data_IF_467169876084
#
_entry.id   IF_467169876084
#
_cell.length_a   1.000
_cell.length_b   1.000
_cell.length_c   1.000
_cell.angle_alpha   90.00
_cell.angle_beta   90.00
_cell.angle_gamma   90.00
#
_symmetry.space_group_name_H-M   'P 1'
#
loop_
_entity.id
_entity.type
_entity.pdbx_description
1 polymer ?
#
# COMPACT_ATOMS: atom_id res chain seq x y z
N UNK A 1 4.84 22.14 10.94
CA UNK A 1 5.75 22.21 9.97
C UNK A 1 4.38 22.78 8.63
N UNK A 2 4.82 23.84 8.05
CA UNK A 2 4.03 24.52 7.19
C UNK A 2 4.67 24.08 6.10
N UNK A 3 3.87 22.86 4.98
CA UNK A 3 4.48 22.54 3.51
C UNK A 3 3.17 23.41 2.45
N UNK A 4 4.15 23.61 1.46
CA UNK A 4 3.51 24.65 0.59
C UNK A 4 3.61 24.22 -0.85
N UNK A 5 3.20 23.16 -1.36
CA UNK A 5 3.20 23.10 -2.75
C UNK A 5 1.98 23.96 -3.97
N UNK A 6 2.81 24.44 -4.85
CA UNK A 6 2.09 25.06 -5.65
C UNK A 6 1.18 23.88 -6.74
N UNK A 7 0.17 24.32 -7.01
CA UNK A 7 -0.90 23.24 -7.36
C UNK A 7 -0.10 23.25 -8.89
N UNK A 8 -0.10 24.18 -9.77
CA UNK A 8 0.40 24.58 -10.97
C UNK A 8 2.19 24.23 -10.97
N UNK A 9 2.32 22.58 -11.17
CA UNK A 9 3.38 22.00 -11.55
C UNK A 9 4.92 22.90 -11.96
N UNK A 10 4.76 23.45 -12.94
CA UNK A 10 5.73 24.84 -13.19
C UNK A 10 6.12 25.51 -12.85
N UNK A 11 5.55 26.02 -11.16
CA UNK A 11 6.11 27.09 -10.62
C UNK A 11 6.07 26.23 -9.43
N UNK A 12 5.94 25.00 -8.77
CA UNK A 12 6.19 24.40 -8.21
C UNK A 12 7.63 23.66 -7.83
N UNK A 13 8.02 24.34 -5.92
CA UNK A 13 9.31 23.50 -5.94
C UNK A 13 8.90 22.13 -5.05
N UNK A 14 10.21 20.89 -4.84
CA UNK A 14 10.24 19.74 -4.66
C UNK A 14 9.78 19.91 -2.91
N UNK A 15 9.51 19.43 -2.37
CA UNK A 15 9.24 19.15 -0.51
C UNK A 15 10.98 19.54 -0.55
N UNK A 16 11.01 20.51 0.72
CA UNK A 16 12.04 20.90 1.27
C UNK A 16 12.75 19.42 1.53
N UNK A 17 14.04 19.66 2.02
CA UNK A 17 15.08 18.89 2.39
C UNK A 17 14.66 18.31 3.68
N UNK A 18 14.28 19.40 4.47
CA UNK A 18 13.75 19.51 6.02
C UNK A 18 12.89 18.73 6.41
N UNK A 19 12.23 18.50 5.53
CA UNK A 19 10.66 17.27 5.69
C UNK A 19 11.39 16.31 5.51
N UNK A 20 12.29 15.44 4.94
CA UNK A 20 12.91 14.30 5.10
C UNK A 20 13.74 13.93 7.02
N UNK A 21 14.13 15.49 7.15
CA UNK A 21 15.15 15.52 8.25
C UNK A 21 14.33 15.35 9.71
N UNK A 22 12.81 16.27 9.66
CA UNK A 22 12.35 16.61 10.67
C UNK A 22 11.41 15.51 11.64
N UNK A 23 12.04 15.27 12.32
CA UNK A 23 11.13 14.41 13.37
C UNK A 23 9.86 14.54 13.63
N UNK A 24 9.40 15.64 14.08
CA UNK A 24 8.32 16.08 14.39
C UNK A 24 7.18 16.10 13.19
N UNK A 25 7.62 16.34 12.18
CA UNK A 25 7.47 15.99 10.76
C UNK A 25 6.54 14.76 10.41
N UNK A 26 7.76 13.56 10.68
CA UNK A 26 7.55 12.22 10.46
C UNK A 26 6.41 11.92 11.59
N UNK A 27 6.33 11.97 13.10
CA UNK A 27 5.33 11.79 13.98
C UNK A 27 3.85 12.69 13.63
N UNK A 28 3.93 13.70 12.94
CA UNK A 28 2.85 14.29 12.23
C UNK A 28 2.49 13.11 11.25
N UNK A 29 2.86 13.16 10.00
CA UNK A 29 2.81 12.11 9.10
C UNK A 29 1.89 10.50 9.63
N UNK A 30 2.53 10.13 10.59
CA UNK A 30 1.77 8.93 11.26
C UNK A 30 0.53 8.77 11.40
N UNK A 31 0.25 9.94 12.42
CA UNK A 31 -1.38 10.59 12.91
C UNK A 31 -2.13 11.04 11.74
N UNK A 32 -1.41 12.07 11.02
CA UNK A 32 -2.16 12.27 9.98
C UNK A 32 -2.52 12.23 8.57
N UNK A 33 -2.19 10.88 8.01
CA UNK A 33 -2.03 10.23 7.31
C UNK A 33 -1.96 8.80 7.34
N UNK A 34 -0.74 7.99 7.99
CA UNK A 34 -0.91 6.56 8.02
C UNK A 34 -2.12 6.08 8.63
N UNK A 35 -2.34 6.92 10.37
CA UNK A 35 -3.43 6.34 10.99
C UNK A 35 -5.02 6.33 9.72
N UNK A 36 -5.06 7.24 8.84
CA UNK A 36 -6.23 7.69 8.12
C UNK A 36 -6.19 7.55 6.59
N UNK A 37 -5.06 6.49 6.09
CA UNK A 37 -5.01 5.55 5.33
C UNK A 37 -5.56 4.28 5.48
N UNK A 38 -5.90 3.46 3.98
CA UNK A 38 -6.07 2.29 3.41
C UNK A 38 -5.08 1.63 3.62
N UNK A 39 -5.05 0.57 4.32
CA UNK A 39 -3.68 -0.61 4.39
C UNK A 39 -4.39 -1.82 3.53
N UNK A 40 -3.65 -2.45 2.65
CA UNK A 40 -3.75 -3.71 2.08
C UNK A 40 -3.01 -4.30 2.94
N UNK A 41 -4.17 -5.40 3.32
CA UNK A 41 -3.48 -6.36 4.61
C UNK A 41 -3.28 -7.91 4.74
N UNK A 42 -3.17 -8.24 2.75
CA UNK A 42 -3.34 -9.52 2.32
C UNK A 42 -4.61 -9.73 1.72
N UNK A 43 -5.23 -10.94 1.36
CA UNK A 43 -6.07 -11.80 0.67
C UNK A 43 -6.94 -12.48 1.43
N UNK A 44 -8.03 -13.04 0.55
CA UNK A 44 -8.94 -14.04 1.61
C UNK A 44 -8.26 -15.66 1.92
N UNK A 45 -7.54 -15.38 1.33
CA UNK A 45 -6.74 -17.02 1.84
C UNK A 45 -6.38 -17.29 3.18
N UNK A 46 -6.12 -15.76 3.88
CA UNK A 46 -5.60 -16.70 5.35
C UNK A 46 -6.70 -16.27 6.17
N UNK A 47 -8.04 -16.52 5.72
CA UNK A 47 -9.43 -16.25 6.46
C UNK A 47 -10.15 -17.25 5.42
N UNK A 48 -9.57 -18.41 4.69
CA UNK A 48 -10.43 -18.97 3.74
C UNK A 48 -11.62 -19.08 4.16
N UNK A 49 -11.72 -20.21 5.53
CA UNK A 49 -13.05 -21.12 6.04
C UNK A 49 -13.82 -19.84 7.05
N UNK A 50 -14.54 -20.48 7.41
CA UNK A 50 -15.78 -19.85 7.99
C UNK A 50 -14.64 -19.82 9.76
N UNK A 51 -15.25 -18.94 10.62
CA UNK A 51 -14.65 -18.71 12.13
C UNK A 51 -13.04 -18.97 11.55
N UNK A 52 -12.49 -18.81 10.86
CA UNK A 52 -10.74 -18.63 10.80
C UNK A 52 -10.37 -16.83 11.37
N UNK A 53 -9.23 -17.29 11.58
CA UNK A 53 -8.89 -15.91 12.78
C UNK A 53 -7.35 -15.28 12.35
N UNK A 54 -6.95 -14.69 11.71
CA UNK A 54 -5.66 -13.78 11.53
C UNK A 54 -5.22 -12.84 12.34
N UNK A 55 -4.26 -13.12 13.28
CA UNK A 55 -3.73 -11.65 13.97
C UNK A 55 -2.66 -11.67 12.76
N UNK A 56 -1.98 -10.37 12.95
CA UNK A 56 -1.05 -9.78 12.18
C UNK A 56 -1.16 -8.06 13.13
N UNK A 57 0.30 -7.29 13.08
CA UNK A 57 0.35 -5.92 13.27
C UNK A 57 0.58 -4.89 12.13
N UNK A 58 -0.58 -4.05 12.11
CA UNK A 58 -0.05 -3.43 10.98
C UNK A 58 0.83 -2.36 10.82
N UNK A 59 1.40 -2.47 10.17
CA UNK A 59 3.21 -1.74 9.91
C UNK A 59 4.01 -2.05 10.98
N UNK A 60 4.45 -3.06 11.57
CA UNK A 60 5.02 -3.22 12.46
C UNK A 60 6.52 -2.79 12.43
N UNK A 61 6.99 -2.00 13.52
CA UNK A 61 8.09 -1.24 13.74
C UNK A 61 7.56 0.58 13.23
N UNK A 62 6.05 0.45 12.94
CA UNK A 62 5.81 2.00 12.25
C UNK A 62 4.39 2.58 13.55
N UNK A 63 3.30 2.10 13.02
CA UNK A 63 1.79 1.76 13.76
C UNK A 63 2.02 1.16 14.84
N UNK A 64 2.54 -0.06 14.68
CA UNK A 64 2.69 -0.99 16.05
C UNK A 64 1.05 -1.55 16.26
N UNK A 65 0.06 -1.45 15.25
CA UNK A 65 -1.21 -1.48 15.79
C UNK A 65 -1.47 -3.24 15.51
N UNK A 66 -1.82 -3.57 16.57
CA UNK A 66 -1.97 -5.31 16.54
C UNK A 66 -3.86 -5.20 16.77
N UNK A 67 -3.73 -5.95 15.17
CA UNK A 67 -5.12 -6.08 14.51
C UNK A 67 -5.25 -8.28 14.08
N UNK A 68 -6.41 -8.22 13.82
CA UNK A 68 -6.86 -9.26 13.67
C UNK A 68 -8.00 -9.73 12.45
N UNK A 69 -7.65 -9.98 11.19
CA UNK A 69 -9.19 -10.19 10.48
C UNK A 69 -9.90 -11.42 11.09
N UNK A 70 -10.94 -11.63 11.29
CA UNK A 70 -11.84 -12.56 10.84
C UNK A 70 -12.67 -13.03 9.97
N UNK A 71 -13.30 -14.01 9.55
CA UNK A 71 -14.36 -14.64 9.01
C UNK A 71 -15.24 -14.92 10.08
N UNK A 72 -16.74 -14.58 10.02
CA UNK A 72 -17.37 -14.85 10.75
C UNK A 72 -18.19 -16.24 10.46
N UNK A 73 -19.19 -17.02 11.12
CA UNK A 73 -19.82 -17.94 11.05
C UNK A 73 -21.02 -17.92 9.55
N UNK A 74 -21.41 -16.52 9.94
CA UNK A 74 -22.20 -16.05 8.74
C UNK A 74 -20.96 -15.58 6.91
N UNK A 75 -19.91 -15.79 7.42
CA UNK A 75 -18.61 -16.31 6.06
C UNK A 75 -18.74 -13.99 5.90
N UNK A 76 -18.73 -13.31 7.25
CA UNK A 76 -18.24 -12.22 7.12
C UNK A 76 -17.09 -11.43 7.01
N UNK A 77 -16.51 -10.97 6.85
CA UNK A 77 -15.51 -10.53 7.10
C UNK A 77 -14.97 -9.24 7.40
N UNK A 78 -14.24 -9.75 8.75
CA UNK A 78 -13.93 -7.90 9.58
C UNK A 78 -12.54 -8.01 9.79
N UNK A 79 -12.29 -6.72 10.46
CA UNK A 79 -11.20 -6.59 10.96
C UNK A 79 -11.51 -5.76 11.91
N UNK A 80 -10.92 -6.57 13.20
CA UNK A 80 -11.02 -6.30 14.97
C UNK A 80 -9.28 -5.66 15.52
N UNK A 81 -9.58 -4.96 16.42
CA UNK A 81 -8.85 -4.85 17.49
C UNK A 81 -7.98 -6.44 18.40
N UNK A 82 -7.14 -6.70 18.12
CA UNK A 82 -6.32 -7.84 18.81
C UNK A 82 -5.89 -7.90 20.09
N UNK A 83 -6.64 -6.55 20.89
CA UNK A 83 -6.49 -6.17 22.10
C UNK A 83 -7.56 -6.40 22.82
N UNK A 84 -7.45 -7.11 24.18
CA UNK A 84 -8.01 -7.31 25.21
C UNK A 84 -9.19 -5.91 26.01
N UNK A 85 -10.18 -5.62 25.76
CA UNK A 85 -10.53 -4.38 25.95
C UNK A 85 -11.23 -4.57 27.90
N UNK A 86 -9.79 -5.24 28.42
CA UNK A 86 -10.36 -5.21 30.18
C UNK A 86 -9.15 -4.45 30.53
N UNK A 87 -7.80 -5.31 30.14
CA UNK A 87 -6.65 -5.03 30.35
C UNK A 87 -5.43 -4.90 29.32
N UNK A 88 -5.96 -4.78 28.35
CA UNK A 88 -5.12 -4.29 27.28
C UNK A 88 -3.83 -5.90 26.66
N UNK A 89 -4.03 -7.31 26.93
CA UNK A 89 -3.47 -8.07 26.73
C UNK A 89 -3.93 -8.60 25.01
N UNK A 90 -2.74 -9.18 24.39
CA UNK A 90 -2.81 -10.03 23.26
C UNK A 90 -3.86 -10.95 23.33
N UNK A 91 -5.18 -10.73 22.70
CA UNK A 91 -5.60 -11.96 22.38
C UNK A 91 -5.37 -13.34 21.73
N UNK A 92 -4.60 -13.29 20.12
CA UNK A 92 -4.16 -14.19 19.63
C UNK A 92 -3.20 -13.87 19.11
N UNK A 93 -1.85 -15.05 19.31
CA UNK A 93 -0.63 -14.36 18.70
C UNK A 93 -0.05 -15.12 17.24
N UNK A 94 -1.31 -16.09 17.00
CA UNK A 94 -0.83 -17.18 16.03
C UNK A 94 -2.39 -17.41 15.19
N UNK A 95 -1.95 -17.51 14.10
CA UNK A 95 -3.68 -18.00 13.39
C UNK A 95 -4.24 -19.28 13.48
N UNK A 96 -5.88 -19.22 13.95
CA UNK A 96 -6.49 -20.38 14.16
C UNK A 96 -7.71 -19.95 14.05
N UNK A 97 -8.94 -21.37 14.29
CA UNK A 97 -10.10 -21.24 14.14
C UNK A 97 -11.05 -21.59 15.04
N UNK A 98 -11.87 -20.54 15.32
CA UNK A 98 -12.76 -20.51 16.15
C UNK A 98 -13.74 -19.56 16.03
N UNK A 99 -15.16 -19.81 16.70
CA UNK A 99 -16.19 -18.93 16.53
C UNK A 99 -16.24 -17.89 17.60
N UNK A 100 -15.05 -18.35 18.74
CA UNK A 100 -14.78 -17.62 19.88
C UNK A 100 -13.45 -17.15 20.09
N UNK A 101 -13.41 -15.96 20.24
CA UNK A 101 -12.32 -15.08 20.77
C UNK A 101 -12.17 -15.34 22.37
N UNK A 102 -11.05 -15.72 23.04
CA UNK A 102 -10.57 -15.77 24.39
C UNK A 102 -9.38 -15.06 25.27
N UNK A 103 -9.07 -14.13 25.13
CA UNK A 103 -8.17 -13.71 26.18
C UNK A 103 -7.32 -14.44 27.66
N UNK A 104 -6.52 -15.29 27.23
CA UNK A 104 -6.06 -15.71 28.07
C UNK A 104 -5.50 -15.02 29.13
N UNK A 105 -5.44 -13.89 29.79
CA UNK A 105 -5.08 -13.23 31.26
C UNK A 105 -6.42 -13.75 32.05
N UNK A 106 -7.68 -13.29 31.66
CA UNK A 106 -8.67 -13.57 32.65
C UNK A 106 -10.33 -14.18 32.18
N UNK A 107 -9.94 -15.07 31.47
CA UNK A 107 -10.83 -15.71 30.31
C UNK A 107 -12.15 -14.73 29.84
N UNK A 108 -11.89 -13.66 29.31
CA UNK A 108 -13.16 -12.80 28.87
C UNK A 108 -12.89 -12.99 27.78
N UNK A 109 -14.35 -13.19 27.22
CA UNK A 109 -14.56 -14.05 25.66
C UNK A 109 -15.29 -13.01 24.72
N UNK A 110 -14.90 -13.02 23.50
CA UNK A 110 -15.73 -12.28 22.15
C UNK A 110 -16.52 -13.31 21.35
N UNK A 111 -17.36 -12.76 20.48
CA UNK A 111 -18.19 -13.73 19.41
C UNK A 111 -16.88 -13.47 18.05
N UNK A 112 -16.68 -14.00 17.18
CA UNK A 112 -15.80 -13.69 16.08
C UNK A 112 -16.12 -12.81 15.59
N UNK A 113 -17.32 -11.85 15.69
CA UNK A 113 -17.39 -10.42 15.15
C UNK A 113 -17.08 -9.10 16.17
N UNK A 114 -16.33 -9.84 16.81
CA UNK A 114 -15.91 -8.91 18.03
C UNK A 114 -16.72 -8.60 19.46
N UNK A 115 -17.79 -8.59 19.26
CA UNK A 115 -18.70 -8.58 20.38
C UNK A 115 -18.36 -9.33 21.49
N UNK A 116 -18.46 -8.94 22.96
CA UNK A 116 -18.35 -8.84 23.95
C UNK A 116 -19.38 -10.47 23.99
N UNK A 117 -18.66 -11.12 24.95
CA UNK A 117 -19.84 -12.77 25.51
C UNK A 117 -20.06 -12.63 26.41
N UNK A 118 -18.70 -12.73 27.75
CA UNK A 118 -18.29 -13.34 28.64
C UNK A 118 -17.33 -13.10 29.13
N UNK A 119 -17.47 -12.42 31.22
CA UNK A 119 -16.44 -12.37 31.28
C UNK A 119 -16.28 -12.79 32.89
N UNK A 120 -15.78 -13.76 33.16
CA UNK A 120 -15.90 -14.18 34.92
C UNK A 120 -15.85 -13.71 35.76
N UNK A 121 -16.41 -13.63 37.33
CA UNK A 121 -16.67 -12.47 38.47
C UNK A 121 -16.86 -10.78 38.25
N UNK A 122 -17.79 -10.64 36.91
CA UNK A 122 -18.03 -9.19 36.93
C UNK A 122 -19.57 -9.15 37.00
N UNK A 123 -20.66 -10.35 37.56
CA UNK A 123 -21.94 -9.65 37.99
C UNK A 123 -21.98 -9.03 39.11
N UNK A 124 -21.10 -8.37 39.63
CA UNK A 124 -21.18 -7.23 40.67
C UNK A 124 -20.55 -6.05 39.97
N UNK A 125 -20.41 -5.73 38.68
CA UNK A 125 -19.27 -4.90 38.13
C UNK A 125 -21.46 -4.11 37.40
N UNK A 126 -20.89 -2.71 38.13
CA UNK A 126 -22.50 -2.11 37.47
C UNK A 126 -21.77 -1.11 36.34
N UNK A 127 -22.67 -1.38 35.16
CA UNK A 127 -23.24 -0.90 33.87
C UNK A 127 -22.13 -1.34 32.74
N UNK A 128 -22.30 -2.88 32.81
CA UNK A 128 -21.21 -3.81 32.50
C UNK A 128 -22.44 -5.11 31.92
N UNK A 129 -22.22 -5.41 30.77
CA UNK A 129 -21.41 -4.78 29.76
C UNK A 129 -21.26 -3.65 29.20
N UNK A 130 -20.65 -2.52 28.59
CA UNK A 130 -21.38 -1.42 27.38
C UNK A 130 -20.79 -1.89 25.86
N UNK A 131 -20.53 -1.04 25.49
CA UNK A 131 -20.34 -1.06 23.77
C UNK A 131 -19.02 -1.06 24.01
N UNK A 132 -18.32 0.06 24.99
CA UNK A 132 -17.09 0.12 24.44
C UNK A 132 -16.10 -1.73 25.42
N UNK A 133 -17.09 -2.49 25.89
CA UNK A 133 -16.23 -3.53 26.37
C UNK A 133 -16.28 -5.13 24.96
N UNK A 134 -17.04 -4.63 23.65
CA UNK A 134 -16.88 -4.80 22.49
C UNK A 134 -15.58 -4.93 21.83
N UNK A 135 -14.44 -5.67 21.00
CA UNK A 135 -13.51 -5.06 20.03
C UNK A 135 -13.65 -4.18 19.57
N UNK A 136 -12.99 -3.11 19.40
CA UNK A 136 -13.10 -2.19 17.99
C UNK A 136 -13.17 -3.05 16.74
N UNK A 137 -13.98 -2.45 15.71
CA UNK A 137 -13.60 -3.09 14.63
C UNK A 137 -13.73 -1.71 13.67
N UNK A 138 -13.31 -2.28 12.51
CA UNK A 138 -12.16 -1.45 11.68
C UNK A 138 -13.25 -1.83 10.10
N UNK A 139 -13.07 -0.45 9.13
CA UNK A 139 -13.13 -0.53 7.79
C UNK A 139 -12.67 -1.99 6.83
N UNK A 140 -13.60 -2.64 6.61
CA UNK A 140 -12.69 -3.78 5.58
C UNK A 140 -13.40 -3.65 4.30
N UNK A 141 -12.53 -3.81 3.54
CA UNK A 141 -13.08 -3.60 1.84
C UNK A 141 -12.07 -4.84 1.01
N UNK A 142 -13.33 -5.96 0.39
CA UNK A 142 -12.22 -6.43 -0.40
C UNK A 142 -12.73 -6.40 -1.80
N UNK A 143 -11.33 -6.44 -2.49
CA UNK A 143 -11.56 -6.61 -4.25
C UNK A 143 -10.57 -7.00 -4.58
N UNK A 144 -11.11 -7.88 -5.69
CA UNK A 144 -10.36 -9.01 -6.29
C UNK A 144 -9.50 -10.23 -5.47
N UNK A 145 -10.83 -10.43 -3.85
CA UNK A 145 -9.75 -11.44 -2.92
C UNK A 145 -8.62 -10.56 -2.14
N UNK A 146 -8.31 -9.10 -2.37
CA UNK A 146 -7.59 -8.78 -1.47
C UNK A 146 -8.12 -7.93 -0.56
N UNK A 147 -7.16 -7.44 0.45
CA UNK A 147 -8.42 -7.22 1.65
C UNK A 147 -7.26 -5.86 1.89
N UNK A 148 -8.17 -5.03 2.39
CA UNK A 148 -8.17 -3.66 3.17
C UNK A 148 -8.66 -3.12 4.01
N UNK A 149 -7.91 -2.67 4.64
CA UNK A 149 -8.56 -1.84 6.45
C UNK A 149 -8.39 -0.70 6.20
N UNK A 150 -9.02 -0.06 7.26
CA UNK A 150 -9.07 1.67 7.87
C UNK A 150 -9.12 1.99 8.72
N UNK A 151 -8.82 2.82 9.29
CA UNK A 151 -9.56 3.00 11.12
C UNK A 151 -10.64 4.40 10.27
N UNK A 152 -9.99 6.13 10.07
CA UNK A 152 -10.62 6.89 9.42
C UNK A 152 -10.04 6.93 8.39
N UNK A 153 -10.38 7.01 7.44
CA UNK A 153 -9.53 7.11 6.11
C UNK A 153 -10.16 8.33 5.66
N UNK A 154 -9.16 9.23 4.81
CA UNK A 154 -9.48 10.22 4.17
C UNK A 154 -9.41 10.26 2.79
N UNK A 155 -9.24 8.30 2.45
CA UNK A 155 -9.34 8.37 0.52
C UNK A 155 -10.36 7.61 0.45
N UNK A 156 -11.06 7.72 -0.45
CA UNK A 156 -12.56 7.36 -0.54
C UNK A 156 -12.02 6.02 -1.54
N UNK A 157 -11.80 4.98 -0.94
CA UNK A 157 -11.48 3.72 -1.64
C UNK A 157 -11.91 3.20 -2.69
N UNK A 158 -13.57 3.29 -3.09
CA UNK A 158 -14.17 2.45 -3.73
C UNK A 158 -13.73 3.39 -5.47
N UNK A 159 -13.93 4.58 -5.31
CA UNK A 159 -13.63 5.87 -5.96
C UNK A 159 -12.19 5.04 -6.76
N UNK A 160 -11.19 5.10 -5.79
CA UNK A 160 -9.84 4.30 -6.52
C UNK A 160 -10.32 2.78 -7.03
N UNK A 161 -10.59 2.04 -6.30
CA UNK A 161 -11.04 0.69 -7.12
C UNK A 161 -11.53 0.66 -8.17
N UNK A 162 -12.70 1.48 -8.43
CA UNK A 162 -13.70 1.74 -9.39
C UNK A 162 -12.22 2.34 -10.78
N UNK A 163 -11.96 3.42 -10.36
CA UNK A 163 -10.53 3.72 -12.25
C UNK A 163 -10.11 2.86 -11.94
N UNK A 164 -8.92 1.93 -11.11
CA UNK A 164 -8.47 1.23 -11.70
C UNK A 164 -9.08 -0.77 -12.29
N UNK A 165 -10.84 -0.67 -12.01
CA UNK A 165 -11.36 -2.22 -12.60
C UNK A 165 -11.59 -1.48 -14.26
N UNK A 166 -11.72 -0.29 -14.22
CA UNK A 166 -11.72 0.75 -15.81
C UNK A 166 -10.59 0.13 -16.83
N UNK A 167 -9.39 0.07 -16.49
CA UNK A 167 -8.21 -0.11 -17.18
C UNK A 167 -7.65 -1.84 -16.56
N UNK A 168 -7.82 -2.64 -15.44
CA UNK A 168 -7.46 -3.62 -15.33
C UNK A 168 -8.62 -4.88 -15.56
N UNK A 169 -9.66 -4.26 -15.22
CA UNK A 169 -11.11 -5.31 -14.71
C UNK A 169 -11.27 -6.85 -15.73
N UNK A 170 -10.53 -6.40 -16.92
CA UNK A 170 -10.46 -7.30 -17.66
C UNK A 170 -9.57 -8.40 -17.18
N UNK A 171 -8.64 -8.26 -16.63
CA UNK A 171 -8.05 -9.26 -16.05
C UNK A 171 -8.25 -10.10 -14.99
N UNK A 172 -8.00 -11.00 -15.06
CA UNK A 172 -8.36 -12.76 -14.02
C UNK A 172 -7.95 -12.17 -12.72
N UNK A 173 -7.73 -11.22 -12.38
CA UNK A 173 -7.31 -11.01 -10.96
C UNK A 173 -8.19 -12.08 -9.58
N UNK A 174 -8.97 -12.34 -9.68
CA UNK A 174 -9.99 -13.23 -8.82
C UNK A 174 -9.10 -14.55 -8.82
N UNK A 175 -8.49 -15.23 -10.12
CA UNK A 175 -7.84 -16.52 -10.03
C UNK A 175 -5.75 -16.28 -9.92
N UNK A 176 -5.69 -15.11 -9.34
CA UNK A 176 -4.06 -14.86 -9.35
C UNK A 176 -3.75 -15.18 -8.07
N UNK A 177 -3.01 -16.23 -7.70
CA UNK A 177 -2.56 -17.02 -6.40
C UNK A 177 -1.33 -16.35 -6.01
N UNK A 178 -0.84 -16.25 -4.75
CA UNK A 178 0.15 -15.19 -3.99
C UNK A 178 1.53 -16.46 -4.08
N UNK A 179 2.08 -15.66 -4.52
CA UNK A 179 3.53 -16.76 -5.21
C UNK A 179 4.47 -16.12 -4.14
N UNK A 180 4.69 -16.83 -2.85
CA UNK A 180 6.36 -16.89 -1.85
C UNK A 180 7.36 -16.53 -2.90
N UNK A 181 8.03 -17.41 -3.76
CA UNK A 181 9.01 -17.31 -4.07
C UNK A 181 9.56 -16.19 -4.97
N UNK A 182 8.10 -15.67 -5.62
CA UNK A 182 8.62 -14.10 -6.00
C UNK A 182 8.47 -12.97 -5.04
N UNK A 183 8.18 -13.45 -3.82
CA UNK A 183 7.75 -12.09 -2.70
C UNK A 183 8.99 -11.49 -1.63
N UNK A 184 9.70 -10.41 -1.70
CA UNK A 184 10.40 -10.27 -0.89
C UNK A 184 10.21 -9.01 -0.19
N UNK A 185 11.46 -8.56 1.08
CA UNK A 185 10.86 -7.73 1.62
C UNK A 185 12.54 -6.53 1.13
N UNK A 186 12.50 -5.56 0.73
CA UNK A 186 13.86 -4.39 0.85
C UNK A 186 14.04 -3.81 1.93
N UNK A 187 15.34 -3.58 2.38
CA UNK A 187 15.23 -2.80 3.54
C UNK A 187 16.57 -1.20 2.93
N UNK A 188 15.68 -0.43 2.98
CA UNK A 188 16.18 0.59 2.14
C UNK A 188 16.77 1.77 2.91
N UNK A 189 18.37 2.16 3.11
CA UNK A 189 18.35 3.92 4.07
C UNK A 189 18.53 5.04 3.58
N UNK A 190 16.97 5.10 3.61
CA UNK A 190 16.40 6.03 3.06
C UNK A 190 14.72 6.59 3.72
N UNK A 191 14.06 8.17 3.64
CA UNK A 191 13.24 7.93 4.13
C UNK A 191 12.06 7.63 2.96
N UNK A 192 10.91 7.18 3.85
CA UNK A 192 9.75 6.71 2.71
C UNK A 192 9.57 7.05 1.29
N UNK A 193 9.79 8.43 2.27
CA UNK A 193 8.78 9.74 0.86
C UNK A 193 9.61 9.58 -0.61
N UNK A 194 11.34 9.30 -0.34
CA UNK A 194 11.77 9.21 -1.68
C UNK A 194 11.77 7.83 -2.49
N UNK A 195 11.18 6.68 -1.42
CA UNK A 195 11.18 5.91 -2.45
C UNK A 195 10.20 5.71 -3.27
N UNK A 196 8.80 6.78 -2.48
CA UNK A 196 7.66 6.79 -3.48
C UNK A 196 8.02 7.84 -4.39
N UNK A 197 8.92 8.87 -4.42
CA UNK A 197 8.95 9.83 -5.13
C UNK A 197 9.86 9.38 -6.82
N UNK A 198 10.61 8.28 -6.13
CA UNK A 198 11.39 7.39 -7.26
C UNK A 198 10.51 6.87 -8.09
N UNK A 199 9.66 6.02 -7.67
CA UNK A 199 8.39 4.96 -8.23
C UNK A 199 7.16 5.88 -9.21
N UNK A 200 7.08 7.20 -8.46
CA UNK A 200 5.90 7.85 -9.24
C UNK A 200 5.97 9.05 -10.50
N UNK A 201 7.52 8.19 -10.84
CA UNK A 201 7.99 8.75 -12.39
C UNK A 201 8.55 8.15 -13.03
N UNK A 202 8.83 8.01 -14.60
CA UNK A 202 9.64 7.12 -14.84
C UNK A 202 10.50 8.03 -16.11
N UNK A 203 10.93 9.38 -15.48
CA UNK A 203 11.66 10.12 -15.89
C UNK A 203 13.44 9.25 -15.85
N UNK A 204 13.94 8.67 -14.86
CA UNK A 204 15.05 8.30 -14.00
C UNK A 204 15.14 7.06 -15.12
N UNK A 205 14.21 6.24 -16.01
CA UNK A 205 14.52 4.54 -16.32
C UNK A 205 15.15 4.99 -18.02
N UNK A 206 15.38 5.93 -18.35
CA UNK A 206 16.41 5.80 -19.65
C UNK A 206 18.16 6.07 -18.88
N UNK A 207 18.17 6.73 -18.06
CA UNK A 207 19.40 6.69 -16.75
C UNK A 207 19.59 6.06 -16.22
N UNK A 208 18.78 5.13 -15.30
CA UNK A 208 19.03 3.87 -14.53
C UNK A 208 18.90 2.63 -15.00
N UNK A 209 17.89 2.30 -15.66
CA UNK A 209 17.72 1.41 -16.00
C UNK A 209 17.40 0.67 -17.57
N UNK A 210 19.24 0.52 -18.00
CA UNK A 210 19.11 -0.09 -19.35
C UNK A 210 18.35 -0.93 -19.40
N UNK A 211 18.34 -1.79 -18.91
CA UNK A 211 17.54 -3.16 -19.53
C UNK A 211 15.90 -2.84 -19.84
N UNK A 212 15.76 -1.93 -18.51
CA UNK A 212 13.89 -1.88 -18.80
C UNK A 212 13.97 -1.01 -20.00
N UNK A 213 15.10 0.03 -20.49
CA UNK A 213 14.59 1.06 -20.88
C UNK A 213 14.67 0.67 -22.43
N UNK A 214 15.12 -0.15 -22.40
CA UNK A 214 15.03 -1.23 -23.92
C UNK A 214 13.99 -1.54 -24.13
N UNK A 215 13.03 -2.20 -23.15
CA UNK A 215 11.32 -2.83 -22.98
C UNK A 215 10.42 -1.69 -23.62
N UNK A 216 10.48 -0.81 -22.60
CA UNK A 216 9.37 0.64 -22.55
C UNK A 216 10.30 1.93 -23.27
N UNK A 217 8.82 1.88 -24.23
CA UNK A 217 8.77 3.00 -24.86
C UNK A 217 8.85 4.45 -23.82
N UNK A 218 9.74 5.07 -23.65
CA UNK A 218 9.95 6.40 -22.80
C UNK A 218 9.20 7.69 -23.20
N UNK A 219 9.16 7.66 -24.76
CA UNK A 219 8.67 9.02 -25.62
C UNK A 219 6.81 8.90 -25.05
N UNK A 220 6.37 7.72 -25.17
CA UNK A 220 4.87 7.16 -25.00
C UNK A 220 4.42 6.91 -23.50
N UNK A 221 6.03 7.48 -22.42
CA UNK A 221 5.38 6.53 -21.54
C UNK A 221 4.55 8.04 -20.35
N UNK A 222 3.36 7.63 -20.10
CA UNK A 222 2.37 8.60 -19.29
C UNK A 222 1.66 8.62 -18.07
N UNK A 223 1.49 9.45 -17.86
CA UNK A 223 1.04 9.44 -16.05
C UNK A 223 0.03 10.67 -16.07
N UNK A 224 -1.61 9.55 -15.49
CA UNK A 224 -2.84 9.98 -15.54
C UNK A 224 -3.16 10.68 -13.77
N UNK A 225 -3.50 11.75 -13.15
CA UNK A 225 -3.72 11.89 -11.82
C UNK A 225 -5.13 11.83 -11.58
N UNK A 226 -5.54 11.31 -10.33
CA UNK A 226 -7.18 11.35 -9.75
C UNK A 226 -6.23 11.56 -8.55
N UNK A 227 -7.75 12.06 -7.68
CA UNK A 227 -7.69 12.65 -6.38
C UNK A 227 -6.97 12.24 -5.15
N UNK A 228 -6.66 10.81 -5.31
CA UNK A 228 -5.69 10.13 -4.46
C UNK A 228 -4.88 9.30 -4.52
N UNK A 229 -4.87 8.58 -6.11
CA UNK A 229 -4.09 7.94 -6.89
C UNK A 229 -3.72 8.57 -8.39
N UNK A 230 -2.48 7.83 -8.83
CA UNK A 230 -2.48 7.59 -10.21
C UNK A 230 -2.28 6.62 -11.10
N UNK A 231 -2.35 6.41 -12.10
CA UNK A 231 -1.50 5.66 -12.57
C UNK A 231 -0.28 6.08 -13.95
N UNK A 232 0.53 5.33 -14.21
CA UNK A 232 1.54 5.37 -14.49
C UNK A 232 2.01 4.27 -15.97
N UNK A 233 1.66 4.66 -17.37
CA UNK A 233 1.24 3.65 -18.49
C UNK A 233 2.56 3.67 -19.30
N UNK A 234 3.32 2.03 -19.07
CA UNK A 234 4.18 1.65 -19.64
C UNK A 234 3.98 0.70 -20.84
N UNK A 235 4.37 1.46 -22.05
CA UNK A 235 4.13 1.06 -23.32
C UNK A 235 5.35 0.83 -23.75
N UNK A 236 5.14 -0.77 -24.69
CA UNK A 236 6.31 -1.06 -25.66
C UNK A 236 6.56 -1.24 -26.89
N UNK A 237 7.53 -1.50 -27.06
CA UNK A 237 7.63 -1.48 -29.03
C UNK A 237 7.25 -3.44 -29.27
N UNK A 238 7.51 -3.77 -28.45
CA UNK A 238 6.65 -5.78 -28.27
C UNK A 238 5.68 -5.68 -28.26
N UNK A 239 5.36 -6.54 -29.01
CA UNK A 239 3.31 -6.20 -28.95
C UNK A 239 3.44 -7.62 -28.01
N UNK A 240 4.11 -8.84 -28.16
CA UNK A 240 4.23 -9.84 -26.93
C UNK A 240 4.52 -9.77 -25.52
N UNK A 241 4.91 -8.87 -25.35
CA UNK A 241 4.75 -8.18 -24.17
C UNK A 241 3.63 -7.46 -23.32
N UNK A 242 2.97 -7.30 -24.47
CA UNK A 242 2.07 -6.32 -23.82
C UNK A 242 0.62 -6.77 -22.96
N UNK A 243 -0.26 -6.46 -22.83
CA UNK A 243 -1.45 -6.95 -22.71
C UNK A 243 -2.31 -7.12 -23.66
N UNK A 244 -3.21 -8.19 -23.68
CA UNK A 244 -4.19 -8.66 -24.85
C UNK A 244 -5.70 -7.80 -24.72
N UNK A 245 -5.78 -6.42 -25.03
CA UNK A 245 -7.22 -6.02 -24.36
C UNK A 245 -8.34 -6.42 -25.40
N UNK A 246 -9.20 -6.85 -24.59
CA UNK A 246 -10.59 -6.71 -24.91
C UNK A 246 -11.11 -5.46 -26.41
N UNK A 247 -11.76 -5.75 -27.17
CA UNK A 247 -12.51 -5.19 -28.34
C UNK A 247 -13.14 -3.60 -27.32
N UNK A 248 -14.04 -3.41 -26.07
CA UNK A 248 -14.14 -2.43 -25.61
C UNK A 248 -13.60 -2.08 -24.55
N UNK A 249 -12.54 -1.93 -24.63
CA UNK A 249 -11.16 -1.85 -23.71
C UNK A 249 -10.85 -0.11 -24.31
N UNK A 250 -10.86 0.57 -22.73
CA UNK A 250 -10.20 1.75 -23.55
C UNK A 250 -9.05 1.97 -24.25
N UNK A 251 -8.03 1.23 -24.03
CA UNK A 251 -6.75 1.12 -24.49
C UNK A 251 -6.48 -0.02 -25.48
N UNK A 252 -7.98 -0.42 -25.84
CA UNK A 252 -7.65 -1.30 -27.29
C UNK A 252 -7.28 -0.68 -28.58
N UNK A 253 -5.83 -1.75 -28.79
CA UNK A 253 -4.94 -1.34 -30.22
C UNK A 253 -3.74 -0.75 -29.60
N UNK A 254 -3.75 -0.33 -28.00
CA UNK A 254 -2.30 0.18 -27.56
C UNK A 254 -1.46 -1.01 -27.18
N UNK A 255 0.26 -0.90 -27.28
CA UNK A 255 0.78 -2.14 -27.24
C UNK A 255 1.32 -1.22 -25.38
N UNK A 256 0.58 -2.00 -24.30
CA UNK A 256 0.62 -1.80 -22.97
C UNK A 256 1.49 -2.97 -22.42
N UNK A 257 2.50 -2.63 -22.13
CA UNK A 257 3.16 -3.75 -21.31
C UNK A 257 3.28 -3.72 -20.17
N UNK A 258 2.72 -2.21 -19.15
CA UNK A 258 2.46 -2.18 -17.43
C UNK A 258 1.37 -1.23 -17.24
N UNK A 259 0.69 -1.09 -16.01
CA UNK A 259 -0.10 -0.75 -15.62
C UNK A 259 0.49 -0.04 -13.83
N UNK A 260 0.97 0.67 -13.93
CA UNK A 260 1.52 1.16 -12.31
C UNK A 260 0.69 2.34 -11.59
N UNK A 261 -0.06 1.73 -10.76
CA UNK A 261 -0.93 2.30 -9.85
C UNK A 261 -0.38 2.45 -9.14
N UNK A 262 -0.58 3.75 -8.08
CA UNK A 262 0.32 4.29 -6.76
C UNK A 262 -1.43 4.64 -6.26
N UNK A 263 -1.41 4.15 -5.01
CA UNK A 263 -3.01 4.90 -3.63
C UNK A 263 -2.21 5.32 -2.89
N UNK A 264 -2.82 6.68 -2.79
CA UNK A 264 -1.72 7.36 -0.97
C UNK A 264 -2.18 7.16 0.00
N UNK A 265 -1.43 7.02 0.81
CA UNK A 265 0.37 7.27 1.01
C UNK A 265 1.32 6.41 -0.24
N UNK A 266 0.73 5.18 0.11
CA UNK A 266 2.21 4.28 0.07
C UNK A 266 1.95 2.56 -0.43
N UNK A 267 1.43 2.50 -1.15
CA UNK A 267 0.47 1.21 -1.76
C UNK A 267 0.80 1.38 -3.54
N UNK A 268 2.02 0.35 -4.08
CA UNK A 268 1.63 0.40 -5.31
C UNK A 268 1.52 -0.71 -6.09
N UNK A 269 0.98 -0.71 -7.15
CA UNK A 269 -0.13 -1.77 -7.58
C UNK A 269 0.47 -1.80 -9.19
N UNK A 270 1.31 -2.87 -9.55
CA UNK A 270 2.43 -3.00 -10.67
C UNK A 270 1.43 -4.42 -11.06
N UNK A 271 0.61 -3.90 -12.32
CA UNK A 271 -0.11 -4.90 -13.29
C UNK A 271 0.82 -5.51 -14.15
N UNK A 272 0.63 -6.41 -14.56
CA UNK A 272 1.61 -7.01 -15.89
C UNK A 272 0.87 -8.49 -16.64
N UNK A 273 0.99 -8.85 -17.72
CA UNK A 273 0.28 -9.45 -18.41
C UNK A 273 -0.10 -10.79 -17.88
N UNK A 274 1.10 -11.52 -16.78
CA UNK A 274 1.31 -12.60 -15.98
C UNK A 274 0.86 -12.32 -14.29
N UNK A 275 0.28 -11.07 -13.94
CA UNK A 275 -0.03 -11.07 -12.56
C UNK A 275 -0.16 -9.64 -12.19
N UNK A 276 0.35 -9.36 -10.93
CA UNK A 276 0.49 -8.28 -10.33
C UNK A 276 1.79 -8.35 -9.05
N UNK A 277 2.29 -7.40 -9.25
CA UNK A 277 2.69 -6.90 -7.79
C UNK A 277 2.45 -5.83 -6.76
N UNK A 278 2.03 -6.37 -5.58
CA UNK A 278 2.14 -4.99 -4.81
C UNK A 278 2.76 -5.13 -3.93
N UNK A 279 3.55 -3.22 -4.28
CA UNK A 279 4.36 -2.93 -3.10
C UNK A 279 4.16 -1.90 -2.36
N UNK A 280 4.27 -2.14 -1.11
CA UNK A 280 3.78 -1.14 0.17
C UNK A 280 5.37 -0.97 0.65
N UNK A 281 5.33 0.71 0.67
CA UNK A 281 6.49 1.13 1.34
C UNK A 281 5.97 1.54 2.85
N UNK A 282 6.97 1.00 3.79
CA UNK A 282 6.64 0.91 4.77
C UNK A 282 7.64 1.92 5.81
N UNK A 283 7.58 2.73 5.94
CA UNK A 283 8.41 3.80 7.20
C UNK A 283 8.81 2.44 8.25
N UNK A 284 10.19 3.15 8.90
CA UNK A 284 10.36 2.41 10.09
C UNK A 284 11.44 4.08 10.76
N UNK A 285 11.57 4.76 9.77
CA UNK A 285 11.84 6.11 10.74
C UNK A 285 12.32 6.70 9.73
N UNK A 286 13.42 7.63 10.34
CA UNK A 286 13.48 8.82 9.29
C UNK A 286 14.40 8.42 8.47
N UNK A 287 15.22 7.33 8.77
CA UNK A 287 16.27 7.27 7.47
C UNK A 287 16.10 5.68 6.89
N UNK A 288 15.03 4.92 7.61
CA UNK A 288 15.32 3.21 7.09
C UNK A 288 13.48 3.20 6.76
N UNK A 289 13.77 2.61 5.55
CA UNK A 289 12.51 2.09 4.95
C UNK A 289 12.31 0.74 4.37
N UNK A 290 11.35 0.01 4.72
CA UNK A 290 11.04 -1.65 4.04
C UNK A 290 9.93 -1.61 3.31
N UNK A 291 9.96 -1.86 1.93
CA UNK A 291 9.58 -2.18 1.05
C UNK A 291 9.19 -3.69 1.09
N UNK A 292 7.89 -3.91 0.77
CA UNK A 292 7.20 -5.11 1.15
C UNK A 292 6.76 -5.63 -0.81
N UNK A 293 7.32 -6.32 -1.24
CA UNK A 293 6.96 -6.82 -2.24
C UNK A 293 5.85 -8.07 -2.11
N UNK A 294 4.74 -8.37 -3.10
CA UNK A 294 3.97 -9.69 -2.94
C UNK A 294 3.04 -9.81 -4.46
N UNK A 295 3.93 -10.54 -4.86
CA UNK A 295 3.47 -11.10 -6.15
C UNK A 295 2.05 -12.45 -6.02
N UNK A 296 0.90 -12.06 -7.24
CA UNK A 296 -0.17 -12.73 -7.56
C UNK A 296 -0.07 -13.02 -8.70
N UNK A 297 0.56 -14.43 -9.37
CA UNK A 297 0.23 -14.84 -10.38
C UNK A 297 -0.81 -15.63 -10.93
N UNK A 298 -1.59 -15.14 -11.98
CA UNK A 298 -2.33 -16.06 -12.92
C UNK A 298 -2.47 -16.47 -14.18
N UNK A 299 -0.98 -15.94 -14.83
CA UNK A 299 -0.41 -16.84 -16.20
C UNK A 299 1.18 -16.75 -15.73
N UNK A 300 1.35 -18.32 -15.32
CA UNK A 300 3.07 -18.22 -15.36
C UNK A 300 3.87 -18.40 -16.55
N UNK A 301 2.87 -18.23 -17.67
CA UNK A 301 4.50 -18.47 -19.16
C UNK A 301 3.99 -16.72 -19.10
N UNK A 302 3.90 -15.76 -18.89
CA UNK A 302 4.07 -14.46 -19.14
C UNK A 302 5.04 -14.25 -17.99
N UNK A 303 5.72 -15.17 -17.03
CA UNK A 303 6.42 -14.27 -16.19
C UNK A 303 8.28 -13.97 -17.05
N UNK A 304 8.56 -13.29 -16.19
CA UNK A 304 10.47 -13.59 -16.27
C UNK A 304 10.80 -12.37 -18.07
N UNK A 305 9.12 -11.55 -18.68
CA UNK A 305 9.50 -11.35 -19.95
C UNK A 305 8.63 -9.64 -19.25
N UNK A 306 9.44 -9.15 -21.13
CA UNK A 306 9.17 -7.30 -21.21
C UNK A 306 9.15 -6.70 -19.48
N UNK A 307 8.26 -5.84 -19.83
CA UNK A 307 8.94 -4.65 -18.15
C UNK A 307 9.12 -5.47 -17.00
N UNK A 308 9.11 -6.87 -16.64
CA UNK A 308 8.87 -7.74 -15.47
C UNK A 308 9.93 -8.48 -15.52
N UNK A 309 10.76 -8.60 -16.70
CA UNK A 309 11.79 -9.71 -17.23
C UNK A 309 12.91 -9.63 -15.93
N UNK A 310 13.44 -8.94 -15.21
CA UNK A 310 14.35 -8.61 -14.31
C UNK A 310 13.80 -8.25 -12.48
N UNK A 311 12.57 -7.84 -12.41
CA UNK A 311 12.10 -7.07 -11.23
C UNK A 311 13.35 -6.77 -9.70
N UNK A 312 14.15 -7.75 -9.22
CA UNK A 312 15.14 -7.45 -8.41
C UNK A 312 16.53 -6.94 -8.96
N UNK A 313 16.63 -6.57 -9.89
CA UNK A 313 17.81 -5.60 -10.47
C UNK A 313 17.16 -4.33 -10.90
N UNK A 314 15.83 -4.41 -11.16
CA UNK A 314 15.23 -2.96 -11.26
C UNK A 314 15.46 -2.02 -9.66
N UNK A 315 14.82 -3.08 -8.51
CA UNK A 315 14.77 -2.58 -6.99
C UNK A 315 15.93 -2.00 -6.89
N UNK A 316 17.15 -3.06 -7.46
CA UNK A 316 18.37 -2.78 -6.23
C UNK A 316 18.86 -1.66 -7.05
N UNK A 317 18.67 -1.63 -8.72
CA UNK A 317 19.39 0.03 -9.32
C UNK A 317 18.65 1.05 -8.93
N UNK A 318 16.78 0.96 -8.29
CA UNK A 318 16.32 2.07 -7.37
C UNK A 318 17.01 2.48 -5.78
N UNK A 319 16.78 1.34 -5.52
CA UNK A 319 17.85 1.41 -3.87
C UNK A 319 18.73 2.18 -3.84
N UNK A 320 19.46 2.31 -5.05
CA UNK A 320 21.05 2.66 -4.94
C UNK A 320 20.76 4.24 -5.30
N UNK A 321 19.46 4.81 -6.47
CA UNK A 321 19.50 6.16 -6.80
C UNK A 321 18.90 6.82 -5.22
N UNK A 322 17.86 5.46 -4.76
CA UNK A 322 17.42 6.65 -3.65
C UNK A 322 17.98 6.43 -2.08
N UNK A 323 19.21 6.00 -2.05
CA UNK A 323 19.58 6.13 -0.84
C UNK A 323 20.94 7.31 -1.18
N UNK A 324 21.54 7.84 -2.77
CA UNK A 324 22.59 8.39 -2.75
C UNK A 324 21.26 10.09 -2.67
N UNK A 325 20.32 9.90 -3.36
CA UNK A 325 19.34 11.58 -2.89
C UNK A 325 19.09 11.62 -1.55
N UNK A 326 18.97 10.40 -0.48
CA UNK A 326 19.10 10.74 0.81
C UNK A 326 20.50 10.92 1.78
N UNK A 327 21.21 10.71 0.78
CA UNK A 327 22.75 11.36 1.18
C UNK A 327 23.06 12.63 0.78
N UNK A 328 22.41 12.98 -0.45
CA UNK A 328 22.29 14.02 -0.95
C UNK A 328 21.48 15.35 -0.53
N UNK A 329 20.03 14.68 0.24
CA UNK A 329 19.21 16.20 1.07
C UNK A 329 19.99 16.37 2.45
N UNK A 330 20.65 15.81 2.91
CA UNK A 330 21.56 15.93 3.75
C UNK A 330 22.47 16.94 4.08
N UNK A 331 23.08 17.33 2.83
CA UNK A 331 23.67 18.67 1.93
C UNK A 331 23.06 20.18 3.13
N UNK A 332 23.65 20.48 3.40
CA UNK A 332 23.55 22.04 3.84
C UNK A 332 23.10 23.03 2.98
N UNK A 333 23.79 23.28 1.59
CA UNK A 333 23.07 23.76 0.47
C UNK A 333 22.22 23.20 -0.63
N UNK A 334 21.72 21.86 -0.38
CA UNK A 334 20.45 21.28 -1.22
C UNK A 334 19.27 21.70 -0.23
N UNK A 335 18.21 22.41 -0.59
CA UNK A 335 16.86 23.16 0.16
C UNK A 335 15.70 22.21 -0.95
N UNK A 336 15.75 22.49 -1.70
CA UNK A 336 14.56 21.89 -3.00
C UNK A 336 14.98 22.10 -4.30
N UNK A 337 14.15 21.22 -4.94
CA UNK A 337 14.65 21.10 -6.49
C UNK A 337 13.18 21.76 -6.92
N UNK A 338 13.25 21.38 -8.74
CA UNK A 338 12.16 21.71 -9.50
C UNK A 338 11.66 20.41 -10.07
N UNK A 339 10.34 20.68 -10.45
CA UNK A 339 9.44 19.13 -11.01
C UNK A 339 10.18 19.32 -13.03
N UNK A 340 10.15 18.44 -13.61
CA UNK A 340 9.61 18.66 -14.81
C UNK A 340 8.62 18.23 -15.00
N UNK A 341 7.73 19.79 -15.42
CA UNK A 341 6.17 19.55 -15.58
C UNK A 341 5.76 18.26 -17.03
N UNK A 342 6.08 17.95 -17.25
CA UNK A 342 5.99 16.82 -18.26
C UNK A 342 6.08 15.59 -17.84
N UNK A 343 6.74 15.60 -16.85
CA UNK A 343 7.46 13.98 -16.78
C UNK A 343 7.72 13.56 -15.67
N UNK A 344 7.50 14.18 -14.55
CA UNK A 344 7.01 13.91 -12.14
C UNK A 344 5.75 14.93 -12.39
N UNK A 345 4.60 14.97 -12.74
CA UNK A 345 3.37 14.64 -12.37
C UNK A 345 3.22 14.02 -11.47
N UNK A 346 3.46 12.54 -11.11
CA UNK A 346 3.34 11.79 -10.10
C UNK A 346 3.79 11.99 -8.83
N UNK A 347 5.26 12.05 -8.95
CA UNK A 347 5.85 12.83 -7.81
C UNK A 347 5.17 14.61 -7.57
N UNK A 348 4.80 15.63 -8.21
CA UNK A 348 4.53 16.78 -7.92
C UNK A 348 3.11 16.34 -7.41
N UNK A 349 2.30 15.65 -7.90
CA UNK A 349 0.64 14.54 -6.89
C UNK A 349 0.89 14.17 -5.45
N UNK A 350 2.04 13.49 -5.33
CA UNK A 350 2.37 13.30 -4.12
C UNK A 350 2.65 14.17 -2.81
N UNK A 351 3.45 14.89 -4.09
CA UNK A 351 4.03 15.92 -2.82
C UNK A 351 2.53 17.14 -2.30
N UNK A 352 1.75 17.75 -3.55
CA UNK A 352 1.05 18.38 -3.41
C UNK A 352 -0.04 17.49 -2.26
N UNK A 353 -0.67 16.32 -2.37
CA UNK A 353 -1.15 16.03 -1.52
C UNK A 353 -0.85 15.48 -0.03
N UNK A 354 0.45 15.22 0.61
CA UNK A 354 1.23 15.24 1.30
C UNK A 354 1.06 16.63 2.12
N UNK A 355 1.56 17.79 1.68
CA UNK A 355 1.37 19.41 1.72
C UNK A 355 -0.47 19.86 2.25
N UNK A 356 -1.06 19.30 1.30
CA UNK A 356 -2.70 19.28 1.62
C UNK A 356 -3.08 18.42 3.04
N UNK A 357 -2.59 17.48 3.10
CA UNK A 357 -3.10 16.76 4.87
C UNK A 357 -2.34 16.98 5.51
N UNK A 358 -0.96 17.55 5.22
CA UNK A 358 -0.42 17.86 7.05
C UNK A 358 -0.90 19.24 6.93
N UNK A 359 -1.09 19.80 6.43
CA UNK A 359 -1.83 21.53 6.36
C UNK A 359 -3.09 21.36 7.43
N UNK A 360 -3.94 20.32 7.11
CA UNK A 360 -5.49 20.09 7.45
C UNK A 360 -5.33 19.26 8.81
#
# INVERSE_FOLDING_TARGET
>A
MNLNINSDISKAETLPSSFYKDLESFKIIKNKIFLRAWHWVGDENLIAEKNSLYPFTLLEGFLDEPLLLSRSTDNNIKCLSNVCTHRGNLLLLKPCKSAKIRCMYHGRRFKSDGKFEFMPDFEKTKNFPRNCDNLNSFLVKSWNKLLFTAFNPIVDIEKVLDIMDKRIGFLPLNKAIFDSSLSQNFKIDAHWALYCDNYLEGFHVPFVHKDLSEVLDYNSYETEIYDHCNLQIGYSNKKEDCFIFPKNHIDYGKNIAAYYFWIFPNIMFNFYPWGISINVVKPINLKFTEVKFRSYVFDKTKLNKGASSDLNKVEKEDEFVVQNVQKGINSAFYKSGRYSATKEKGVHHFHYLLSKFLNS
#
